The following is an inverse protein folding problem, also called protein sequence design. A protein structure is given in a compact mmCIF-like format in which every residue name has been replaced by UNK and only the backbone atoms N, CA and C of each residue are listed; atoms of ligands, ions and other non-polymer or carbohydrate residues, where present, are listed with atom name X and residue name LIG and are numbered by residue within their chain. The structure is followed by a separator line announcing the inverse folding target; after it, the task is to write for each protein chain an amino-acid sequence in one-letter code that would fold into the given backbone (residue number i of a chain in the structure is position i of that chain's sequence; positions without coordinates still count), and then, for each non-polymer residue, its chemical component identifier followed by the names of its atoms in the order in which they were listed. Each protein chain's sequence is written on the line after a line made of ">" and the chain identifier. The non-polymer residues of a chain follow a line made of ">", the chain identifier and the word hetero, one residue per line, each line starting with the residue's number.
data_IF_677774509324
#
_entry.id   IF_677774509324
#
_cell.length_a   1.000
_cell.length_b   1.000
_cell.length_c   1.000
_cell.angle_alpha   90.00
_cell.angle_beta   90.00
_cell.angle_gamma   90.00
#
_symmetry.space_group_name_H-M   'P 1'
#
loop_
_entity.id
_entity.type
_entity.pdbx_description
1 polymer ?
#
# COMPACT_ATOMS: atom_id res chain seq x y z
N UNK A 1 -82.63 -15.27 16.85
CA UNK A 1 -81.44 -15.41 17.72
C UNK A 1 -80.02 -15.18 17.04
N UNK A 2 -79.53 -13.69 17.20
CA UNK A 2 -78.48 -13.35 16.38
C UNK A 2 -77.45 -13.02 17.68
N UNK A 3 -76.06 -13.59 17.40
CA UNK A 3 -75.28 -13.40 18.38
C UNK A 3 -73.52 -12.60 18.08
N UNK A 4 -74.07 -11.51 17.66
CA UNK A 4 -72.90 -10.84 17.56
C UNK A 4 -71.38 -11.38 17.74
N UNK A 5 -70.43 -11.81 17.37
CA UNK A 5 -69.10 -11.63 18.04
C UNK A 5 -68.22 -10.77 17.47
N UNK A 6 -67.94 -9.70 18.59
CA UNK A 6 -67.07 -8.73 18.60
C UNK A 6 -65.70 -9.30 18.65
N UNK A 7 -64.90 -9.19 17.32
CA UNK A 7 -63.66 -9.12 17.29
C UNK A 7 -62.86 -8.42 17.87
N UNK A 8 -61.73 -8.86 19.07
CA UNK A 8 -60.69 -8.19 19.99
C UNK A 8 -59.74 -7.43 18.93
N UNK A 9 -59.20 -6.73 18.63
CA UNK A 9 -58.33 -6.55 18.01
C UNK A 9 -56.95 -6.98 18.95
N UNK A 10 -55.51 -7.00 18.27
CA UNK A 10 -54.69 -7.93 19.01
C UNK A 10 -53.96 -6.35 19.20
N UNK A 11 -53.76 -6.12 20.35
CA UNK A 11 -52.69 -5.07 21.32
C UNK A 11 -51.41 -5.07 20.47
N UNK A 12 -50.89 -3.72 20.37
CA UNK A 12 -49.60 -3.00 19.96
C UNK A 12 -48.56 -3.95 19.97
N UNK A 13 -48.27 -4.83 19.19
CA UNK A 13 -46.67 -4.99 19.77
C UNK A 13 -45.35 -3.94 19.79
N UNK A 14 -44.61 -3.74 20.59
CA UNK A 14 -43.64 -3.04 20.83
C UNK A 14 -42.75 -2.50 19.22
N UNK A 15 -42.62 -1.44 19.06
CA UNK A 15 -42.07 -1.47 18.06
C UNK A 15 -40.68 -1.11 18.50
N UNK A 16 -39.79 -2.72 18.33
CA UNK A 16 -38.62 -2.42 18.58
C UNK A 16 -38.04 -1.21 17.39
N UNK A 17 -37.48 -0.24 17.96
CA UNK A 17 -36.50 1.19 16.91
C UNK A 17 -35.20 -0.17 17.17
N UNK A 18 -35.19 -0.95 16.12
CA UNK A 18 -33.74 -1.40 15.69
C UNK A 18 -32.96 -0.05 15.69
N UNK A 19 -32.59 0.48 16.50
CA UNK A 19 -31.17 1.44 16.45
C UNK A 19 -30.50 0.93 15.30
N UNK A 20 -30.61 2.27 14.35
CA UNK A 20 -29.21 2.24 13.48
C UNK A 20 -27.94 1.73 13.85
N UNK A 21 -27.55 1.08 14.24
CA UNK A 21 -26.21 0.82 14.63
C UNK A 21 -25.11 1.61 14.81
N UNK A 22 -24.31 1.73 15.62
CA UNK A 22 -23.70 3.13 16.14
C UNK A 22 -22.26 2.34 15.21
N UNK A 23 -22.10 3.10 13.82
CA UNK A 23 -21.29 2.75 13.03
C UNK A 23 -20.12 3.53 13.96
N UNK A 24 -18.87 2.38 13.82
CA UNK A 24 -17.98 2.96 14.73
C UNK A 24 -17.50 4.51 14.20
N UNK A 25 -17.59 5.22 14.74
CA UNK A 25 -16.97 6.73 14.46
C UNK A 25 -15.70 6.75 15.16
N UNK A 26 -14.72 7.26 13.80
CA UNK A 26 -13.18 7.06 14.43
C UNK A 26 -13.17 7.97 15.42
N UNK A 27 -11.47 7.66 15.94
CA UNK A 27 -11.19 8.67 17.51
C UNK A 27 -11.51 10.15 16.98
N UNK A 28 -11.04 10.91 16.22
CA UNK A 28 -11.43 12.00 15.21
C UNK A 28 -12.68 12.36 14.89
N UNK A 29 -13.51 12.49 15.08
CA UNK A 29 -14.82 12.67 15.50
C UNK A 29 -15.26 13.77 14.58
N UNK A 30 -14.19 15.20 14.50
CA UNK A 30 -15.20 15.87 14.23
C UNK A 30 -13.62 16.85 13.32
N UNK A 31 -14.05 17.56 11.79
CA UNK A 31 -12.73 18.09 10.84
C UNK A 31 -11.91 18.73 11.60
N UNK A 32 -11.89 19.33 12.85
CA UNK A 32 -10.43 19.94 13.69
C UNK A 32 -9.77 18.77 14.48
N UNK A 33 -10.55 18.21 15.00
CA UNK A 33 -9.61 16.76 15.29
C UNK A 33 -9.11 16.11 14.25
N UNK A 34 -9.67 15.50 13.07
CA UNK A 34 -8.99 14.97 11.84
C UNK A 34 -7.93 16.25 11.65
N UNK A 35 -8.08 16.95 11.53
CA UNK A 35 -7.07 18.23 11.12
C UNK A 35 -6.01 18.27 12.19
N UNK A 36 -5.94 18.34 13.31
CA UNK A 36 -4.60 18.44 14.51
C UNK A 36 -4.47 16.24 14.55
N UNK A 37 -4.95 15.51 13.85
CA UNK A 37 -4.25 14.01 13.76
C UNK A 37 -3.39 13.92 12.35
N UNK A 38 -3.51 14.78 12.02
CA UNK A 38 -2.82 14.92 10.84
C UNK A 38 -1.82 15.52 10.53
N UNK A 39 -1.10 16.67 11.81
CA UNK A 39 -0.18 17.36 11.77
C UNK A 39 0.43 16.51 12.86
N UNK A 40 0.05 16.12 13.84
CA UNK A 40 0.55 15.44 14.54
C UNK A 40 1.62 13.92 13.92
N UNK A 41 0.57 13.48 12.85
CA UNK A 41 0.80 12.16 11.98
C UNK A 41 2.49 13.03 11.41
N UNK A 42 2.48 13.87 10.42
CA UNK A 42 3.26 14.89 10.25
C UNK A 42 4.37 14.96 10.22
N UNK A 43 3.88 15.65 11.99
CA UNK A 43 5.18 15.71 13.41
C UNK A 43 6.15 14.27 13.22
N UNK A 44 5.47 13.32 12.76
CA UNK A 44 5.86 11.93 13.13
C UNK A 44 6.31 11.52 12.33
N UNK A 45 6.44 12.40 10.80
CA UNK A 45 6.89 11.69 9.85
C UNK A 45 8.49 12.31 9.75
N UNK A 46 8.09 13.70 9.77
CA UNK A 46 9.57 14.33 10.42
C UNK A 46 10.64 13.86 11.08
N UNK A 47 10.05 13.33 12.09
CA UNK A 47 10.75 12.50 13.10
C UNK A 47 11.81 11.05 12.81
N UNK A 48 10.64 10.94 11.40
CA UNK A 48 10.69 9.76 10.87
C UNK A 48 12.29 9.79 9.66
N UNK A 49 12.20 10.28 9.56
CA UNK A 49 12.93 11.38 8.25
C UNK A 49 14.27 11.38 9.01
N UNK A 50 14.55 12.75 10.23
CA UNK A 50 15.37 13.06 11.09
C UNK A 50 16.45 11.35 11.57
N UNK A 51 15.20 10.31 12.18
CA UNK A 51 15.69 9.55 12.29
C UNK A 51 16.47 8.49 11.42
N UNK A 52 15.67 8.72 10.42
CA UNK A 52 16.71 7.71 9.28
C UNK A 52 17.87 8.32 8.87
N UNK A 53 17.81 9.72 8.81
CA UNK A 53 19.33 10.33 8.66
C UNK A 53 20.64 10.11 9.48
N UNK A 54 20.02 10.15 10.88
CA UNK A 54 20.87 10.34 12.16
C UNK A 54 21.61 8.85 12.25
N UNK A 55 20.24 7.59 12.09
CA UNK A 55 20.61 6.10 12.69
C UNK A 55 20.70 5.36 11.84
N UNK A 56 21.55 4.28 12.13
CA UNK A 56 22.25 3.29 10.98
C UNK A 56 23.01 2.53 11.55
N UNK A 57 23.73 1.42 11.29
CA UNK A 57 24.83 0.74 11.65
C UNK A 57 26.41 1.76 11.99
N UNK A 58 26.33 2.90 11.60
CA UNK A 58 27.20 3.56 11.96
C UNK A 58 26.33 4.99 12.79
N UNK A 59 26.13 5.52 14.09
CA UNK A 59 25.73 6.51 14.18
C UNK A 59 26.54 7.90 13.61
N UNK A 60 25.21 9.16 13.43
CA UNK A 60 25.77 10.63 12.90
C UNK A 60 25.46 11.31 13.84
N UNK A 61 26.13 12.45 14.56
CA UNK A 61 25.59 13.38 14.81
C UNK A 61 25.04 13.99 14.27
N UNK A 62 23.98 14.70 14.87
CA UNK A 62 22.57 15.63 14.24
C UNK A 62 23.20 16.87 14.02
N UNK A 63 24.49 17.41 14.47
CA UNK A 63 25.22 18.28 13.80
C UNK A 63 25.88 18.04 12.20
N UNK A 64 26.63 17.00 12.56
CA UNK A 64 27.52 16.44 11.21
C UNK A 64 26.05 15.98 10.13
N UNK A 65 25.06 15.41 10.17
CA UNK A 65 23.73 15.39 9.56
C UNK A 65 23.72 16.93 8.99
N UNK A 66 23.04 18.25 9.86
CA UNK A 66 23.59 19.49 9.23
C UNK A 66 24.19 19.66 8.22
N UNK A 67 25.54 19.76 9.02
CA UNK A 67 26.67 20.46 8.21
C UNK A 67 26.99 19.43 6.92
N UNK A 68 26.54 18.05 6.71
CA UNK A 68 26.40 17.19 5.53
C UNK A 68 25.89 17.38 4.59
N UNK A 69 24.13 18.55 5.26
CA UNK A 69 23.19 18.98 4.03
C UNK A 69 23.47 20.53 3.58
N UNK A 70 24.23 21.56 4.49
CA UNK A 70 24.61 22.82 4.16
C UNK A 70 26.04 22.89 3.71
N UNK A 71 26.80 22.32 3.49
CA UNK A 71 27.75 22.54 3.52
C UNK A 71 28.99 21.25 3.24
N UNK A 72 28.68 20.17 2.22
CA UNK A 72 29.40 18.99 2.15
C UNK A 72 30.59 19.11 1.86
N UNK A 73 31.45 18.60 2.61
CA UNK A 73 32.79 18.51 2.19
C UNK A 73 33.70 16.90 1.77
N UNK A 74 32.79 16.21 1.56
CA UNK A 74 33.17 14.75 0.96
C UNK A 74 34.01 13.92 2.01
N UNK A 75 33.75 14.20 3.23
CA UNK A 75 34.25 13.48 4.26
C UNK A 75 33.11 12.48 4.51
N UNK A 76 34.02 11.17 5.07
CA UNK A 76 33.09 10.03 5.34
C UNK A 76 31.51 10.07 5.98
N UNK A 77 31.56 10.95 6.84
CA UNK A 77 30.20 11.41 7.73
C UNK A 77 29.35 11.87 6.53
N UNK A 78 29.97 12.73 5.75
CA UNK A 78 29.05 13.75 5.07
C UNK A 78 28.57 12.63 3.51
N UNK A 79 29.40 11.81 2.74
CA UNK A 79 29.29 10.37 2.12
C UNK A 79 28.16 9.37 2.81
N UNK A 80 28.07 9.21 3.85
CA UNK A 80 27.30 8.82 4.65
C UNK A 80 25.35 8.87 4.60
N UNK A 81 25.57 10.45 4.98
CA UNK A 81 24.33 11.17 5.02
C UNK A 81 23.48 11.38 3.64
N UNK A 82 24.78 11.96 3.19
CA UNK A 82 24.56 12.64 1.27
C UNK A 82 23.84 11.53 0.22
N UNK A 83 25.19 10.73 0.25
CA UNK A 83 25.23 9.86 -0.96
C UNK A 83 24.25 8.58 -0.48
N UNK A 84 24.13 8.33 1.08
CA UNK A 84 23.55 6.70 1.42
C UNK A 84 22.20 7.13 1.55
N UNK A 85 21.86 8.19 2.95
CA UNK A 85 20.64 8.03 4.10
C UNK A 85 19.58 8.85 3.39
N UNK A 86 20.10 10.08 2.43
CA UNK A 86 19.07 10.75 2.25
C UNK A 86 18.20 10.21 0.90
N UNK A 87 19.28 9.90 -0.34
CA UNK A 87 18.02 9.11 -1.67
C UNK A 87 17.44 8.05 -0.72
N UNK A 88 18.01 7.38 0.08
CA UNK A 88 17.10 5.79 0.67
C UNK A 88 15.92 6.60 1.20
N UNK A 89 16.13 7.79 1.84
CA UNK A 89 15.30 8.16 3.20
C UNK A 89 13.95 8.92 1.82
N UNK A 90 14.21 9.65 0.88
CA UNK A 90 13.40 10.22 -0.12
C UNK A 90 12.86 8.93 -0.87
N UNK A 91 13.22 7.94 -1.48
CA UNK A 91 12.69 6.36 -1.90
C UNK A 91 11.88 6.00 -1.06
N UNK A 92 12.33 5.99 0.14
CA UNK A 92 11.45 5.59 1.17
C UNK A 92 9.93 6.30 1.73
N UNK A 93 10.25 7.62 1.40
CA UNK A 93 9.10 8.35 1.41
C UNK A 93 8.37 8.00 0.27
N UNK A 94 8.91 8.06 -1.04
CA UNK A 94 7.73 8.05 -1.75
C UNK A 94 7.15 6.55 -1.77
N UNK A 95 7.86 5.55 -1.66
CA UNK A 95 7.71 3.98 -2.00
C UNK A 95 6.70 3.81 -0.72
N UNK A 96 6.86 4.60 0.37
CA UNK A 96 5.77 4.06 1.66
C UNK A 96 4.61 4.55 1.40
N UNK A 97 4.52 6.07 0.74
CA UNK A 97 3.17 7.02 0.21
C UNK A 97 2.76 6.37 -0.95
N UNK A 98 3.37 5.78 -1.95
CA UNK A 98 2.45 4.72 -2.78
C UNK A 98 2.23 3.87 -2.20
N UNK A 99 2.58 2.58 -1.76
CA UNK A 99 2.25 1.57 -1.00
C UNK A 99 0.86 1.84 -0.28
N UNK A 100 0.87 2.60 1.14
CA UNK A 100 -0.02 3.15 1.87
C UNK A 100 -1.52 4.00 0.98
N UNK A 101 -1.72 4.60 -0.10
CA UNK A 101 -2.27 5.47 -1.04
C UNK A 101 -2.89 3.74 -1.72
N UNK A 102 -2.32 2.98 -2.26
CA UNK A 102 -2.26 1.77 -3.24
C UNK A 102 -3.42 1.14 -2.54
N UNK A 103 -2.78 0.99 -1.12
CA UNK A 103 -3.66 -0.06 -0.46
C UNK A 103 -4.87 0.08 0.15
N UNK A 104 -5.51 1.68 0.51
CA UNK A 104 -6.18 2.57 0.58
C UNK A 104 -7.23 2.59 -0.42
N UNK A 105 -6.88 2.46 -1.92
CA UNK A 105 -7.42 2.33 -2.99
C UNK A 105 -7.91 1.56 -3.54
N UNK A 106 -7.42 0.26 -3.18
CA UNK A 106 -7.94 -1.02 -3.30
C UNK A 106 -8.29 -1.81 -2.33
N UNK A 107 -8.48 -1.56 -1.21
CA UNK A 107 -9.42 -1.96 0.05
C UNK A 107 -10.77 -1.25 -0.52
N UNK A 108 -10.84 -0.10 -0.66
CA UNK A 108 -12.20 1.02 -0.55
C UNK A 108 -12.76 0.24 -1.74
N UNK A 109 -11.94 0.26 -3.10
CA UNK A 109 -12.68 -0.77 -4.19
C UNK A 109 -13.02 -2.01 -4.35
N UNK A 110 -12.74 -2.84 -3.42
CA UNK A 110 -12.93 -4.47 -3.13
C UNK A 110 -13.91 -4.18 -1.80
N UNK A 111 -14.20 -3.23 -1.06
CA UNK A 111 -14.59 -3.15 -0.14
C UNK A 111 -14.42 -4.17 0.88
N UNK A 112 -12.82 -4.62 1.12
CA UNK A 112 -12.77 -5.26 1.79
C UNK A 112 -11.03 -4.66 2.44
N UNK A 113 -11.20 -4.52 3.62
CA UNK A 113 -10.30 -4.40 4.58
C UNK A 113 -8.89 -4.77 4.88
N UNK A 114 -9.24 -6.30 3.82
CA UNK A 114 -7.74 -7.23 3.89
C UNK A 114 -7.32 -6.72 2.61
N UNK A 115 -7.71 -6.58 1.38
CA UNK A 115 -7.51 -6.16 0.41
C UNK A 115 -5.81 -5.76 0.55
N UNK A 116 -4.51 -6.32 -0.60
CA UNK A 116 -3.31 -5.69 -0.71
C UNK A 116 -3.39 -5.84 -2.16
N UNK A 117 -2.40 -4.64 -2.76
CA UNK A 117 -3.13 -3.74 -3.75
C UNK A 117 -2.02 -4.82 -5.16
N UNK A 118 -1.27 -6.02 -4.13
CA UNK A 118 -0.61 -7.38 -5.15
C UNK A 118 -1.30 -8.19 -5.87
N UNK A 119 -2.98 -8.21 -5.50
CA UNK A 119 -4.10 -8.82 -5.66
C UNK A 119 -4.24 -8.32 -7.37
N UNK A 120 -3.99 -7.42 -7.94
CA UNK A 120 -3.72 -7.08 -9.30
C UNK A 120 -2.61 -7.46 -9.87
N UNK A 121 -1.93 -8.46 -9.55
CA UNK A 121 -1.14 -8.89 -10.10
C UNK A 121 0.44 -8.43 -10.09
N UNK A 122 0.50 -7.09 -10.04
CA UNK A 122 1.15 -5.91 -9.99
C UNK A 122 2.70 -6.44 -9.49
N UNK A 123 3.03 -7.50 -8.31
CA UNK A 123 4.38 -7.89 -7.25
C UNK A 123 4.92 -9.12 -8.29
N UNK A 124 3.83 -10.07 -9.13
CA UNK A 124 4.20 -10.72 -9.48
C UNK A 124 4.74 -11.08 -10.86
N UNK A 125 4.01 -9.91 -11.84
CA UNK A 125 4.08 -9.15 -12.89
C UNK A 125 5.44 -8.52 -12.72
N UNK A 126 5.83 -7.45 -11.94
CA UNK A 126 7.26 -7.24 -11.79
C UNK A 126 8.18 -7.97 -11.77
N UNK A 127 8.05 -9.15 -10.62
CA UNK A 127 9.00 -10.01 -10.30
C UNK A 127 9.22 -10.78 -11.43
N UNK A 128 8.40 -11.16 -12.58
CA UNK A 128 8.73 -11.99 -13.36
C UNK A 128 9.12 -11.19 -14.60
N UNK A 129 9.12 -10.19 -14.76
CA UNK A 129 10.26 -9.16 -15.90
C UNK A 129 11.38 -9.01 -15.23
N UNK A 130 12.00 -8.89 -13.93
CA UNK A 130 13.19 -8.88 -13.45
C UNK A 130 13.58 -9.82 -13.66
N UNK A 131 13.05 -11.55 -13.26
CA UNK A 131 13.58 -12.53 -13.74
C UNK A 131 14.04 -12.69 -14.49
N UNK A 132 13.08 -12.42 -15.97
CA UNK A 132 13.55 -12.31 -17.16
C UNK A 132 14.86 -11.39 -17.76
N UNK A 133 14.86 -10.07 -17.61
CA UNK A 133 15.61 -9.04 -17.76
C UNK A 133 17.46 -10.03 -16.99
N UNK A 134 17.24 -10.37 -15.67
CA UNK A 134 18.33 -10.98 -15.07
C UNK A 134 18.66 -12.10 -15.98
N UNK A 135 18.02 -13.04 -16.16
CA UNK A 135 18.24 -14.32 -16.52
C UNK A 135 18.46 -14.43 -18.47
N UNK A 136 18.08 -13.73 -18.76
CA UNK A 136 18.25 -13.75 -20.47
C UNK A 136 18.63 -12.68 -21.21
N UNK A 137 18.82 -11.19 -20.24
CA UNK A 137 19.08 -10.06 -20.88
C UNK A 137 20.61 -10.12 -20.04
N UNK A 138 21.05 -10.58 -19.09
CA UNK A 138 22.25 -10.23 -18.01
C UNK A 138 22.08 -9.03 -17.52
N UNK A 139 20.96 -8.57 -17.39
CA UNK A 139 21.17 -7.03 -16.55
C UNK A 139 21.11 -7.29 -14.84
N UNK A 140 22.01 -6.68 -14.29
CA UNK A 140 23.01 -6.92 -12.75
C UNK A 140 22.33 -5.83 -11.95
N UNK A 141 22.15 -4.68 -13.07
CA UNK A 141 21.86 -2.98 -12.12
C UNK A 141 20.37 -2.78 -12.08
N UNK A 142 19.95 -2.23 -10.70
CA UNK A 142 19.06 -1.83 -10.72
C UNK A 142 18.11 -0.52 -11.50
N UNK A 143 19.17 -0.03 -11.57
CA UNK A 143 18.24 1.44 -12.88
C UNK A 143 18.43 0.74 -14.31
N UNK A 144 18.72 -0.44 -14.46
CA UNK A 144 18.48 -1.44 -15.65
C UNK A 144 17.06 -1.88 -15.96
N UNK A 145 17.12 -3.04 -14.65
CA UNK A 145 15.49 -3.84 -14.53
C UNK A 145 14.91 -2.79 -14.18
N UNK A 146 14.73 -1.58 -13.20
CA UNK A 146 13.45 -1.13 -12.90
C UNK A 146 12.39 -1.11 -13.76
N UNK A 147 12.59 -0.62 -15.33
CA UNK A 147 11.44 -0.47 -16.21
C UNK A 147 10.50 -1.87 -16.37
N UNK A 148 11.60 -2.87 -16.40
CA UNK A 148 11.28 -4.15 -16.79
C UNK A 148 10.47 -4.80 -15.73
N UNK A 149 10.48 -4.59 -14.72
CA UNK A 149 9.79 -4.55 -13.38
C UNK A 149 8.43 -3.52 -13.70
N UNK A 150 8.42 -2.45 -13.65
CA UNK A 150 7.72 -1.60 -14.19
C UNK A 150 6.41 -2.20 -15.02
N UNK A 151 6.92 -2.32 -16.72
CA UNK A 151 6.45 -2.77 -17.37
C UNK A 151 5.52 -4.22 -17.38
N UNK A 152 6.43 -4.89 -16.27
CA UNK A 152 5.80 -6.26 -15.95
C UNK A 152 4.68 -6.09 -14.89
N UNK A 153 4.47 -5.14 -13.98
CA UNK A 153 3.58 -4.99 -13.18
C UNK A 153 2.07 -4.57 -13.82
N UNK A 154 2.17 -3.30 -14.72
CA UNK A 154 1.35 -2.86 -15.86
C UNK A 154 0.83 -3.99 -16.63
N UNK A 155 1.82 -4.75 -17.47
CA UNK A 155 1.44 -6.05 -17.63
C UNK A 155 0.36 -6.65 -17.01
N UNK A 156 0.96 -7.04 -16.01
CA UNK A 156 0.41 -7.93 -15.19
C UNK A 156 -1.14 -7.35 -14.87
N UNK A 157 -1.34 -6.78 -14.42
CA UNK A 157 -2.85 -5.63 -14.25
C UNK A 157 -3.42 -5.35 -15.69
N UNK A 158 -2.58 -5.35 -16.77
CA UNK A 158 -3.88 -5.19 -18.20
C UNK A 158 -4.52 -6.69 -18.09
N UNK A 159 -3.66 -7.68 -18.32
CA UNK A 159 -4.21 -9.32 -18.06
C UNK A 159 -5.03 -9.62 -17.16
N UNK A 160 -4.38 -9.06 -15.74
CA UNK A 160 -5.71 -9.76 -14.82
C UNK A 160 -6.97 -8.93 -15.19
N UNK A 161 -6.99 -7.51 -15.66
CA UNK A 161 -8.66 -6.85 -15.93
C UNK A 161 -8.96 -7.85 -17.17
N UNK A 162 -8.13 -7.99 -18.00
CA UNK A 162 -8.80 -9.03 -19.48
C UNK A 162 -9.21 -9.75 -18.79
N UNK A 163 -8.81 -10.60 -18.32
CA UNK A 163 -9.03 -11.75 -17.86
C UNK A 163 -10.38 -11.51 -17.13
N UNK A 164 -10.08 -10.58 -15.86
CA UNK A 164 -11.38 -10.78 -14.82
C UNK A 164 -13.05 -10.06 -15.63
N UNK A 165 -12.60 -9.20 -16.44
CA UNK A 165 -13.27 -8.44 -17.17
C UNK A 165 -14.48 -9.26 -18.12
N UNK A 166 -14.18 -10.36 -18.30
CA UNK A 166 -14.47 -11.44 -19.12
C UNK A 166 -16.18 -11.82 -18.40
N UNK A 167 -16.87 -11.93 -19.29
CA UNK A 167 -18.55 -12.96 -18.93
C UNK A 167 -19.50 -11.31 -18.40
N UNK A 168 -20.73 -11.93 -18.35
CA UNK A 168 -21.87 -11.06 -17.98
C UNK A 168 -21.42 -10.65 -16.27
N UNK A 169 -21.62 -9.78 -16.39
CA UNK A 169 -21.37 -8.71 -14.99
C UNK A 169 -19.89 -7.47 -14.78
N UNK A 170 -19.14 -7.59 -16.01
CA UNK A 170 -17.84 -6.99 -16.00
C UNK A 170 -16.81 -7.85 -15.07
N UNK A 171 -15.62 -6.71 -14.71
CA UNK A 171 -14.67 -6.57 -13.80
C UNK A 171 -15.17 -6.18 -12.42
N UNK A 172 -15.49 -7.58 -11.85
CA UNK A 172 -16.27 -7.77 -10.11
C UNK A 172 -14.71 -7.72 -9.22
N UNK A 173 -14.76 -7.45 -8.13
CA UNK A 173 -13.75 -7.14 -7.15
C UNK A 173 -13.32 -8.81 -6.94
N UNK A 174 -14.36 -9.59 -6.81
CA UNK A 174 -14.26 -10.97 -6.97
C UNK A 174 -13.38 -11.67 -8.00
N UNK A 175 -13.26 -11.65 -9.49
CA UNK A 175 -12.88 -11.76 -10.62
C UNK A 175 -11.78 -11.37 -10.57
N UNK A 176 -11.12 -9.84 -10.17
CA UNK A 176 -10.02 -9.16 -10.46
C UNK A 176 -9.01 -10.22 -9.90
N UNK A 177 -9.52 -10.16 -8.29
CA UNK A 177 -8.59 -10.93 -7.37
C UNK A 177 -8.50 -12.25 -7.69
N UNK A 178 -9.34 -12.82 -8.42
CA UNK A 178 -9.33 -14.90 -8.59
C UNK A 178 -8.31 -14.69 -9.82
N UNK A 179 -8.48 -13.85 -10.90
CA UNK A 179 -8.00 -13.50 -12.11
C UNK A 179 -6.26 -13.49 -11.72
N UNK A 180 -6.16 -12.50 -10.32
CA UNK A 180 -4.90 -12.15 -10.09
C UNK A 180 -3.64 -13.04 -9.38
N UNK A 181 -4.66 -13.86 -8.17
CA UNK A 181 -3.99 -15.35 -7.75
C UNK A 181 -3.13 -15.98 -8.88
N UNK A 182 -4.60 -16.50 -9.74
CA UNK A 182 -4.04 -17.27 -10.74
C UNK A 182 -2.86 -16.61 -11.48
N UNK A 183 -2.86 -15.80 -11.80
CA UNK A 183 -1.73 -15.28 -12.90
C UNK A 183 -0.26 -15.10 -11.58
N UNK A 184 -0.48 -14.69 -10.62
CA UNK A 184 0.61 -14.69 -10.07
C UNK A 184 1.13 -16.29 -9.53
N UNK A 185 0.21 -16.90 -9.17
CA UNK A 185 0.94 -18.43 -9.22
C UNK A 185 1.27 -18.79 -10.65
N UNK A 186 1.21 -18.88 -11.78
CA UNK A 186 1.72 -18.70 -13.20
C UNK A 186 2.95 -18.31 -13.01
N UNK A 187 2.68 -17.25 -13.31
CA UNK A 187 4.22 -15.68 -13.03
C UNK A 187 5.57 -16.58 -12.16
N UNK A 188 4.41 -16.52 -10.75
CA UNK A 188 5.43 -17.24 -9.83
C UNK A 188 6.25 -18.90 -10.10
N UNK A 189 5.28 -19.61 -10.36
CA UNK A 189 6.00 -21.11 -10.96
C UNK A 189 7.23 -20.92 -11.90
N UNK A 190 7.07 -20.16 -12.72
CA UNK A 190 8.02 -19.87 -13.96
C UNK A 190 8.89 -19.16 -13.69
N UNK A 191 8.43 -18.06 -12.78
CA UNK A 191 9.90 -17.24 -12.37
C UNK A 191 10.99 -18.08 -11.21
N UNK A 192 10.14 -19.18 -10.72
CA UNK A 192 10.91 -20.16 -9.52
C UNK A 192 11.29 -20.97 -10.45
N UNK A 193 11.17 -21.88 -11.71
CA UNK A 193 11.73 -22.59 -11.99
C UNK A 193 13.09 -21.88 -13.26
N UNK A 194 13.44 -20.48 -12.98
CA UNK A 194 13.61 -20.17 -14.01
C UNK A 194 14.93 -19.56 -12.93
N UNK A 195 14.92 -19.03 -11.57
CA UNK A 195 15.77 -19.36 -10.92
C UNK A 195 16.42 -20.29 -10.07
N UNK A 196 15.74 -21.29 -10.38
CA UNK A 196 16.87 -22.65 -9.77
C UNK A 196 17.86 -23.12 -10.86
N UNK A 197 17.32 -22.66 -12.15
CA UNK A 197 18.15 -22.99 -13.52
C UNK A 197 19.28 -22.24 -13.34
N UNK A 198 19.39 -20.58 -13.01
CA UNK A 198 20.17 -19.97 -13.28
C UNK A 198 20.38 -19.16 -11.95
N UNK A 199 21.61 -19.81 -11.60
CA UNK A 199 22.33 -19.14 -10.31
C UNK A 199 22.46 -17.40 -9.85
N UNK A 200 22.77 -17.14 -11.07
CA UNK A 200 22.79 -15.24 -11.28
C UNK A 200 21.47 -14.88 -10.58
N UNK A 201 20.33 -15.22 -11.59
CA UNK A 201 18.87 -14.74 -11.17
C UNK A 201 18.74 -15.16 -10.02
N UNK A 202 19.12 -16.28 -9.78
CA UNK A 202 18.70 -16.85 -8.07
C UNK A 202 19.13 -15.60 -7.10
N UNK A 203 20.61 -15.40 -7.30
CA UNK A 203 21.02 -14.56 -6.24
C UNK A 203 20.33 -13.16 -6.19
N UNK A 204 19.98 -12.84 -7.06
CA UNK A 204 19.37 -11.40 -7.54
C UNK A 204 17.84 -11.13 -7.14
N UNK A 205 17.61 -12.35 -7.45
CA UNK A 205 16.12 -12.38 -6.65
C UNK A 205 15.82 -12.38 -5.33
N UNK A 206 16.61 -13.17 -4.89
CA UNK A 206 16.60 -13.79 -3.44
C UNK A 206 16.63 -11.98 -2.71
N UNK A 207 17.33 -11.18 -3.12
CA UNK A 207 17.55 -9.75 -2.07
C UNK A 207 16.29 -8.63 -2.61
N UNK A 208 15.89 -8.78 -3.99
CA UNK A 208 15.15 -7.89 -4.06
C UNK A 208 13.96 -8.33 -4.00
N UNK A 209 13.00 -9.73 -4.17
CA UNK A 209 12.38 -10.67 -3.41
C UNK A 209 11.74 -10.28 -2.16
N UNK A 210 12.94 -9.69 -1.37
CA UNK A 210 13.00 -9.77 0.05
C UNK A 210 12.41 -8.01 0.28
N UNK A 211 12.67 -7.12 -0.41
CA UNK A 211 11.88 -5.76 -0.61
C UNK A 211 13.22 -4.86 -0.29
N UNK A 212 13.98 -3.82 -0.50
CA UNK A 212 14.89 -2.94 0.25
C UNK A 212 14.95 -1.93 -0.13
N UNK A 213 15.36 -0.61 0.65
CA UNK A 213 15.74 0.56 0.20
C UNK A 213 17.24 0.76 0.11
N UNK A 214 17.81 -0.34 0.61
CA UNK A 214 19.57 -0.13 0.49
C UNK A 214 20.06 0.20 -1.00
N UNK A 215 20.87 0.93 -0.88
CA UNK A 215 21.51 1.11 -2.28
C UNK A 215 20.78 2.44 -3.29
N UNK A 216 19.59 2.33 -3.22
CA UNK A 216 18.82 3.76 -3.75
C UNK A 216 19.22 4.95 -4.47
N UNK A 217 19.31 5.39 -5.05
CA UNK A 217 20.09 6.57 -5.58
C UNK A 217 18.71 7.53 -5.65
N UNK A 218 19.36 9.10 -5.49
CA UNK A 218 18.67 10.04 -5.84
C UNK A 218 17.93 10.18 -7.64
N UNK A 219 18.49 9.54 -8.28
CA UNK A 219 18.01 9.39 -9.36
C UNK A 219 17.18 8.13 -9.70
N UNK A 220 17.30 7.46 -8.86
CA UNK A 220 15.92 6.36 -8.89
C UNK A 220 14.26 6.94 -8.44
N UNK A 221 15.14 7.49 -7.57
CA UNK A 221 13.72 8.86 -6.83
C UNK A 221 13.33 9.65 -7.55
N UNK A 222 13.80 10.01 -8.74
CA UNK A 222 13.58 10.91 -10.09
C UNK A 222 12.52 10.12 -11.16
N UNK A 223 13.18 9.15 -11.07
CA UNK A 223 12.33 8.15 -12.08
C UNK A 223 11.29 7.66 -11.80
N UNK A 224 11.17 7.00 -10.32
CA UNK A 224 9.94 6.86 -9.92
C UNK A 224 8.64 7.86 -9.73
N UNK A 225 9.04 9.41 -8.91
CA UNK A 225 8.60 10.01 -8.72
C UNK A 225 7.55 10.75 -10.13
N UNK A 226 7.54 11.21 -11.04
CA UNK A 226 6.45 11.19 -11.94
C UNK A 226 5.20 10.49 -11.85
N UNK A 227 5.14 9.11 -12.08
CA UNK A 227 4.13 8.16 -11.46
C UNK A 227 3.65 8.06 -10.29
N UNK A 228 4.79 8.06 -9.29
CA UNK A 228 3.49 8.68 -7.83
C UNK A 228 3.08 9.39 -7.96
N UNK A 229 3.61 10.65 -8.34
CA UNK A 229 2.86 11.66 -8.64
C UNK A 229 1.48 12.01 -9.28
N UNK A 230 1.58 11.11 -10.37
CA UNK A 230 0.14 10.96 -11.12
C UNK A 230 -0.68 10.19 -10.68
N UNK A 231 0.06 8.77 -9.95
CA UNK A 231 -1.04 7.86 -9.16
C UNK A 231 -1.80 8.81 -7.86
N UNK A 232 -1.14 9.67 -7.24
CA UNK A 232 -1.64 10.01 -6.36
C UNK A 232 -2.22 11.03 -6.92
N UNK A 233 -2.40 11.86 -7.97
CA UNK A 233 -3.21 12.74 -8.36
C UNK A 233 -4.57 11.84 -8.95
N UNK A 234 -4.29 10.82 -9.35
CA UNK A 234 -5.77 10.04 -9.77
C UNK A 234 -6.32 9.84 -8.07
N UNK A 235 -5.87 8.98 -7.50
CA UNK A 235 -6.12 8.91 -6.12
C UNK A 235 -7.15 10.04 -5.45
N UNK A 236 -6.63 11.24 -5.56
CA UNK A 236 -7.43 12.47 -5.02
C UNK A 236 -8.64 12.99 -5.86
N UNK A 237 -8.44 12.31 -7.46
CA UNK A 237 -10.18 12.46 -7.83
C UNK A 237 -10.83 11.00 -7.93
N UNK A 238 -10.13 10.24 -7.56
CA UNK A 238 -11.52 9.52 -7.00
C UNK A 238 -11.86 9.15 -5.59
N UNK A 239 -11.65 9.40 -4.54
CA UNK A 239 -11.33 9.70 -2.83
C UNK A 239 -13.02 9.94 -3.10
N UNK A 240 -13.54 11.17 -3.87
CA UNK A 240 -15.33 11.30 -3.56
C UNK A 240 -16.00 10.20 -4.42
N UNK A 241 -15.80 9.74 -5.22
CA UNK A 241 -16.77 8.37 -6.02
C UNK A 241 -16.25 7.23 -5.20
N UNK A 242 -14.92 6.86 -4.56
CA UNK A 242 -15.15 6.09 -3.59
C UNK A 242 -15.63 5.67 -2.48
N UNK A 243 -16.10 7.00 -2.04
CA UNK A 243 -17.48 7.28 -0.81
C UNK A 243 -18.65 6.75 -1.13
N UNK A 244 -19.26 6.83 -2.47
CA UNK A 244 -20.61 6.15 -2.83
C UNK A 244 -20.05 4.80 -3.27
N UNK A 245 -19.09 4.18 -3.45
CA UNK A 245 -18.91 2.89 -4.09
C UNK A 245 -18.56 1.59 -2.63
N UNK A 246 -18.26 2.64 -1.86
CA UNK A 246 -18.54 2.07 -0.78
C UNK A 246 -20.13 1.55 0.42
N UNK A 247 -21.09 2.71 -0.26
CA UNK A 247 -22.41 2.00 -0.10
C UNK A 247 -23.02 0.98 -0.48
N UNK A 248 -22.38 0.62 -1.56
CA UNK A 248 -22.94 -0.67 -3.13
C UNK A 248 -22.85 0.44 -4.80
N UNK A 249 -22.65 -0.59 -5.27
CA UNK A 249 -22.78 -0.52 -6.96
C UNK A 249 -24.30 0.01 -7.51
N UNK A 250 -25.02 -0.22 -6.49
CA UNK A 250 -26.63 0.07 -7.35
C UNK A 250 -26.66 1.70 -6.59
N UNK A 251 -26.47 1.72 -4.98
CA UNK A 251 -26.52 2.92 -4.63
C UNK A 251 -25.73 3.83 -5.46
N UNK A 252 -24.24 3.59 -5.44
CA UNK A 252 -23.46 4.69 -6.01
C UNK A 252 -24.28 5.01 -7.44
N UNK A 253 -24.41 4.15 -7.92
CA UNK A 253 -25.26 3.99 -9.21
C UNK A 253 -26.20 5.63 -9.07
N UNK A 254 -27.07 4.98 -8.23
CA UNK A 254 -28.32 6.06 -8.25
C UNK A 254 -27.65 7.33 -7.80
N UNK A 255 -26.97 7.46 -6.95
CA UNK A 255 -26.79 8.84 -6.48
C UNK A 255 -25.34 9.53 -7.38
N UNK A 256 -25.28 9.01 -9.44
CA UNK A 256 -24.39 9.45 -10.11
C UNK A 256 -22.99 9.22 -10.12
N UNK A 257 -22.76 8.16 -9.46
CA UNK A 257 -21.60 7.55 -9.37
C UNK A 257 -21.28 6.25 -10.55
N UNK A 258 -20.69 7.16 -11.70
CA UNK A 258 -19.82 6.06 -12.88
C UNK A 258 -18.66 5.12 -12.24
N UNK A 259 -19.56 3.84 -11.47
CA UNK A 259 -18.81 3.19 -10.79
C UNK A 259 -17.67 2.12 -11.95
N UNK A 260 -18.02 1.59 -12.78
CA UNK A 260 -17.09 1.24 -14.12
C UNK A 260 -15.55 2.18 -14.18
N UNK A 261 -15.83 3.80 -14.33
CA UNK A 261 -15.04 4.68 -14.59
C UNK A 261 -13.66 4.68 -13.62
N UNK A 262 -14.45 4.76 -12.27
CA UNK A 262 -14.49 4.88 -10.83
C UNK A 262 -12.83 3.67 -10.69
N UNK A 263 -14.05 2.01 -11.17
CA UNK A 263 -12.80 0.71 -10.83
C UNK A 263 -11.37 1.22 -11.39
N UNK A 264 -11.34 1.67 -13.04
CA UNK A 264 -10.44 1.46 -13.83
C UNK A 264 -9.50 2.39 -13.29
N UNK A 265 -9.85 4.17 -12.94
CA UNK A 265 -9.26 4.78 -12.87
C UNK A 265 -8.51 4.61 -10.87
N UNK A 266 -9.21 3.69 -10.66
CA UNK A 266 -8.09 3.00 -9.09
C UNK A 266 -7.28 1.83 -9.69
N UNK A 267 -7.63 1.72 -10.69
CA UNK A 267 -6.55 0.30 -11.06
C UNK A 267 -5.46 0.82 -12.02
N UNK A 268 -5.93 2.23 -12.85
CA UNK A 268 -4.59 2.37 -13.58
C UNK A 268 -3.25 3.34 -11.93
N UNK A 269 -4.01 3.77 -10.95
CA UNK A 269 -4.01 4.42 -9.69
C UNK A 269 -3.18 3.73 -9.26
N UNK A 270 -3.36 2.37 -8.79
CA UNK A 270 -2.97 1.11 -7.91
C UNK A 270 -1.54 0.77 -9.10
N UNK A 271 -1.70 0.76 -9.88
CA UNK A 271 -0.52 0.32 -11.08
C UNK A 271 0.57 0.98 -11.23
N UNK A 272 0.26 2.29 -11.29
CA UNK A 272 1.20 3.68 -11.23
C UNK A 272 2.04 3.29 -9.92
N UNK A 273 1.40 3.35 -9.06
CA UNK A 273 1.66 3.73 -7.38
C UNK A 273 2.80 2.39 -6.47
N UNK A 274 1.95 1.48 -6.81
CA UNK A 274 2.26 -0.12 -6.65
C UNK A 274 3.20 -0.65 -7.14
N UNK A 275 3.00 -0.20 -8.69
CA UNK A 275 4.09 -0.70 -9.64
C UNK A 275 5.73 0.21 -9.80
N UNK A 276 5.29 1.65 -9.09
CA UNK A 276 6.49 2.40 -9.22
C UNK A 276 7.56 1.87 -7.99
N UNK A 277 6.51 1.79 -6.73
CA UNK A 277 7.00 1.41 -5.64
C UNK A 277 7.88 -0.40 -5.59
N UNK A 278 7.16 -0.98 -6.16
CA UNK A 278 7.92 -2.54 -6.29
C UNK A 278 9.09 -2.66 -7.25
N UNK A 279 9.01 -1.97 -8.32
CA UNK A 279 10.11 -1.43 -9.56
C UNK A 279 11.23 -1.00 -8.51
N UNK A 280 10.94 0.16 -7.63
CA UNK A 280 12.05 0.87 -6.87
C UNK A 280 12.52 0.03 -5.49
N UNK A 281 11.71 -0.69 -5.18
CA UNK A 281 12.69 -1.51 -3.32
C UNK A 281 12.05 -2.92 -3.46
N UNK A 282 11.57 -3.11 -5.07
CA UNK A 282 10.77 -4.94 -4.43
C UNK A 282 9.51 -4.57 -4.38
N UNK A 283 8.96 -6.25 -3.77
CA UNK A 283 8.03 -6.10 -3.07
C UNK A 283 7.77 -6.13 -1.86
N UNK A 284 6.76 -5.09 -1.06
CA UNK A 284 6.91 -4.56 0.55
C UNK A 284 5.60 -4.99 0.66
N UNK A 285 5.60 -6.18 1.69
CA UNK A 285 4.38 -6.61 1.99
C UNK A 285 3.69 -5.81 3.18
N UNK A 286 2.54 -5.78 3.87
CA UNK A 286 1.74 -5.05 5.08
C UNK A 286 1.58 -3.90 4.86
N UNK A 287 2.40 -2.85 4.34
CA UNK A 287 2.23 -1.50 4.81
C UNK A 287 0.90 -1.02 3.84
N UNK A 288 0.92 -1.55 2.90
CA UNK A 288 -0.97 -1.25 2.17
C UNK A 288 -2.05 -1.93 2.84
N UNK A 289 -1.42 -2.67 4.04
CA UNK A 289 -2.73 -3.72 4.18
C UNK A 289 -2.98 -3.06 5.39
N UNK A 290 -1.87 -2.80 6.25
CA UNK A 290 -2.60 -2.19 7.50
C UNK A 290 -2.02 -0.90 8.01
N UNK A 291 -1.79 0.01 7.15
CA UNK A 291 -2.00 1.54 7.10
C UNK A 291 -3.09 2.07 6.84
N UNK A 292 -4.08 1.60 5.94
CA UNK A 292 -5.29 2.09 5.65
C UNK A 292 -6.40 1.93 6.99
N UNK A 293 -5.74 0.49 7.68
CA UNK A 293 -7.07 0.34 8.11
C UNK A 293 -6.84 1.03 9.54
N UNK A 294 -4.99 1.56 9.93
CA UNK A 294 -5.07 2.32 11.33
C UNK A 294 -5.84 3.68 11.09
N UNK A 295 -5.42 4.04 9.58
CA UNK A 295 -6.18 5.84 9.32
C UNK A 295 -7.90 5.56 9.22
N UNK A 296 -8.01 4.33 8.84
CA UNK A 296 -9.70 3.73 8.61
C UNK A 296 -10.27 4.14 10.28
N UNK A 297 -9.11 3.63 11.39
CA UNK A 297 -9.41 3.38 13.06
C UNK A 297 -9.69 4.99 13.37
N UNK A 298 -8.41 6.33 13.35
CA UNK A 298 -8.35 7.27 13.40
C UNK A 298 -9.19 8.17 13.08
N UNK A 299 -9.83 8.27 11.83
CA UNK A 299 -10.61 9.54 10.53
C UNK A 299 -12.06 9.04 10.46
N UNK A 300 -12.28 7.51 10.54
CA UNK A 300 -13.64 7.01 10.24
C UNK A 300 -13.45 6.97 8.82
N UNK A 301 -14.65 6.10 7.59
CA UNK A 301 -15.06 5.75 6.74
C UNK A 301 -14.88 6.75 5.58
N UNK A 302 -14.42 8.20 5.71
CA UNK A 302 -14.17 8.77 4.46
C UNK A 302 -13.09 9.08 3.74
N UNK A 303 -12.74 7.96 2.31
CA UNK A 303 -11.91 7.90 1.79
C UNK A 303 -10.82 9.15 1.33
N UNK A 304 -11.32 10.37 1.73
CA UNK A 304 -10.47 11.46 1.32
C UNK A 304 -9.55 11.49 2.79
N UNK A 305 -9.90 11.35 4.03
CA UNK A 305 -8.66 11.21 5.28
C UNK A 305 -8.21 10.06 5.19
N UNK A 306 -8.56 8.82 5.03
CA UNK A 306 -8.36 7.57 4.74
C UNK A 306 -6.85 7.30 4.08
N UNK A 307 -7.57 8.30 2.52
CA UNK A 307 -5.93 8.15 1.66
C UNK A 307 -4.90 9.28 2.24
N UNK A 308 -5.11 10.89 2.57
CA UNK A 308 -4.63 11.52 3.06
C UNK A 308 -3.53 11.20 4.57
N UNK A 309 -4.14 10.17 5.07
CA UNK A 309 -2.98 9.44 6.41
C UNK A 309 -2.39 8.31 5.91
N UNK A 310 -2.79 8.13 5.08
CA UNK A 310 -2.13 6.39 4.58
C UNK A 310 -0.65 7.52 4.08
N UNK A 311 -1.49 8.52 2.89
CA UNK A 311 0.05 8.92 2.35
C UNK A 311 1.17 9.35 3.39
N UNK A 312 0.84 9.80 4.61
CA UNK A 312 1.39 9.99 5.50
C UNK A 312 2.41 9.35 7.08
N UNK A 313 1.59 7.94 7.39
CA UNK A 313 1.90 6.89 8.43
C UNK A 313 2.05 6.24 7.17
N UNK A 314 2.25 5.35 6.28
CA UNK A 314 3.28 4.42 5.22
C UNK A 314 4.45 5.03 5.35
N UNK A 315 4.89 6.06 5.35
CA UNK A 315 6.00 6.36 5.02
C UNK A 315 7.09 6.03 6.64
N UNK A 316 6.20 6.70 6.72
CA UNK A 316 6.58 6.58 8.63
C UNK A 316 7.03 5.35 9.09
N UNK A 317 5.53 4.18 9.02
CA UNK A 317 5.94 2.58 8.96
C UNK A 317 7.55 2.09 8.54
N UNK A 318 7.31 2.48 6.98
CA UNK A 318 8.51 1.94 5.87
C UNK A 318 9.99 2.64 6.60
N UNK A 319 10.32 4.00 7.00
CA UNK A 319 11.19 4.70 7.49
C UNK A 319 11.91 3.95 9.44
N UNK A 320 10.86 3.48 9.43
CA UNK A 320 11.38 3.39 11.04
C UNK A 320 11.44 1.62 11.00
N UNK A 321 10.96 0.67 9.92
CA UNK A 321 11.02 -0.66 9.74
C UNK A 321 12.48 -0.63 9.07
N UNK A 322 12.97 0.42 8.19
CA UNK A 322 14.02 0.46 7.82
C UNK A 322 15.64 1.14 8.55
N UNK A 323 15.21 2.09 9.46
CA UNK A 323 15.98 2.37 10.84
C UNK A 323 16.58 0.65 11.54
N UNK A 324 15.14 0.23 11.79
CA UNK A 324 15.08 -0.74 13.25
C UNK A 324 16.18 -2.08 12.15
N UNK A 325 16.02 -2.36 10.54
CA UNK A 325 16.35 -3.31 9.73
C UNK A 325 18.17 -3.07 9.97
N UNK A 326 18.84 -1.51 9.50
CA UNK A 326 19.76 -1.29 10.02
C UNK A 326 20.41 -1.67 11.18
N UNK A 327 19.67 -1.49 12.34
CA UNK A 327 20.28 -1.27 13.78
C UNK A 327 20.36 -2.86 14.47
N UNK A 328 19.44 -3.74 14.26
CA UNK A 328 19.19 -5.50 14.64
C UNK A 328 20.21 -6.15 14.34
N UNK A 329 20.71 -6.43 13.13
CA UNK A 329 21.89 -6.93 12.15
C UNK A 329 23.25 -6.44 12.52
N UNK A 330 23.26 -5.01 13.06
CA UNK A 330 24.03 -4.30 12.43
C UNK A 330 25.93 -5.47 12.62
N UNK A 331 26.91 -5.09 12.13
CA UNK A 331 27.25 -4.35 10.26
C UNK A 331 26.14 -4.68 9.53
N UNK A 332 25.76 -5.74 9.66
CA UNK A 332 24.56 -6.33 8.57
C UNK A 332 23.46 -5.69 8.59
N UNK A 333 22.49 -5.69 7.43
CA UNK A 333 21.23 -4.82 7.34
C UNK A 333 20.29 -6.46 6.65
N UNK A 334 19.37 -6.14 7.66
CA UNK A 334 17.35 -6.80 7.21
C UNK A 334 16.93 -6.08 6.36
N UNK A 335 16.77 -6.70 4.83
CA UNK A 335 15.43 -5.87 4.13
C UNK A 335 14.49 -5.42 4.70
N UNK A 336 13.77 -4.28 4.79
CA UNK A 336 12.26 -3.27 5.02
C UNK A 336 11.49 -4.26 4.72
N UNK A 337 11.38 -5.37 3.78
CA UNK A 337 10.42 -5.60 3.79
C UNK A 337 10.33 -6.64 4.87
N UNK A 338 11.25 -7.74 5.28
CA UNK A 338 11.04 -8.60 6.48
C UNK A 338 10.75 -7.74 7.52
N UNK A 339 11.26 -6.73 8.37
CA UNK A 339 10.81 -6.15 9.14
C UNK A 339 9.43 -5.73 8.87
N UNK A 340 8.76 -5.15 7.78
CA UNK A 340 7.40 -4.71 8.13
C UNK A 340 6.70 -5.87 7.95
N UNK A 341 7.16 -7.13 7.42
CA UNK A 341 6.15 -8.44 7.92
C UNK A 341 6.37 -8.86 9.49
N UNK A 342 7.54 -8.72 10.18
CA UNK A 342 7.31 -9.26 11.11
C UNK A 342 6.59 -8.17 12.47
N UNK A 343 6.59 -6.78 11.69
CA UNK A 343 5.51 -5.69 12.69
C UNK A 343 4.29 -6.11 11.90
N UNK A 344 3.63 -6.73 10.78
CA UNK A 344 2.62 -6.13 10.30
C UNK A 344 1.69 -7.56 10.41
N UNK A 345 2.48 -8.74 10.36
CA UNK A 345 1.36 -9.47 10.48
C UNK A 345 1.09 -10.15 12.03
N UNK A 346 1.82 -9.72 13.27
CA UNK A 346 0.79 -9.58 14.48
C UNK A 346 -0.12 -8.45 14.49
N UNK A 347 -0.11 -7.09 14.17
CA UNK A 347 -1.20 -6.24 13.97
C UNK A 347 -2.04 -7.26 13.17
N UNK A 348 -2.06 -7.46 12.25
CA UNK A 348 -3.17 -8.31 11.08
C UNK A 348 -4.00 -9.25 11.75
N UNK A 349 -3.31 -10.13 12.55
CA UNK A 349 -3.78 -11.12 13.66
C UNK A 349 -4.69 -10.22 14.37
N UNK A 350 -4.24 -9.34 15.30
CA UNK A 350 -4.65 -9.18 16.40
C UNK A 350 -6.27 -8.24 15.73
N UNK A 351 -5.97 -7.52 14.65
CA UNK A 351 -7.21 -6.99 14.18
C UNK A 351 -8.60 -7.67 13.76
N UNK A 352 -7.85 -8.92 12.74
CA UNK A 352 -9.25 -9.94 12.46
C UNK A 352 -9.29 -10.57 13.53
N UNK A 353 -8.70 -10.57 14.37
CA UNK A 353 -9.24 -11.30 15.56
C UNK A 353 -10.32 -10.24 16.85
N UNK A 354 -10.01 -9.05 16.69
CA UNK A 354 -11.27 -8.46 17.57
C UNK A 354 -12.47 -8.04 16.46
N UNK A 355 -12.26 -8.10 15.02
CA UNK A 355 -13.43 -8.06 14.02
C UNK A 355 -14.59 -9.28 14.24
N UNK A 356 -14.25 -10.57 14.46
CA UNK A 356 -15.03 -11.38 15.04
C UNK A 356 -15.60 -11.24 16.50
N UNK A 357 -14.80 -10.69 17.49
CA UNK A 357 -15.32 -9.99 18.19
C UNK A 357 -16.42 -9.47 18.70
N UNK A 358 -16.38 -8.37 17.51
CA UNK A 358 -17.75 -7.37 17.52
C UNK A 358 -19.08 -7.60 16.79
N UNK A 359 -18.94 -8.95 16.30
CA UNK A 359 -20.11 -9.80 15.41
C UNK A 359 -20.45 -8.87 14.05
N UNK A 360 -19.95 -9.35 12.91
CA UNK A 360 -20.35 -9.18 11.79
C UNK A 360 -21.62 -9.65 11.51
#
# INVERSE_FOLDING_TARGET
>A
MSTSATADAPADAPRTTTGLGDRPAGLARTGAGRSVGLLVAVAVLVLAVGLSLVVGSKPVPLGTVWDALTGYDGSGDHVIVRDLRLPRTIVGLLVGTALGVSGALIQAMTRNPLADPGILGVNAGAGFAVVLAVAFLGLTDISSFIWFAFAGAVAATVAVYAVGSQGRGGATPVRLTLAGVALAAVLGGISQGITLLDPQAFDRMRFWGAGSLAGRTTEMAGTIAPFVAAGLVIALLVARPLNAVALGDDLASSLGAHVGRTRVLVGVAVTLLCGAATAAAGPIGFVGLMVPHVARWTVGPDQRWILLYSAVLAPVLLLVSDVVGRVVVAPGELQVGIVTAFIGAPVLIALVRRSKASGL
#
